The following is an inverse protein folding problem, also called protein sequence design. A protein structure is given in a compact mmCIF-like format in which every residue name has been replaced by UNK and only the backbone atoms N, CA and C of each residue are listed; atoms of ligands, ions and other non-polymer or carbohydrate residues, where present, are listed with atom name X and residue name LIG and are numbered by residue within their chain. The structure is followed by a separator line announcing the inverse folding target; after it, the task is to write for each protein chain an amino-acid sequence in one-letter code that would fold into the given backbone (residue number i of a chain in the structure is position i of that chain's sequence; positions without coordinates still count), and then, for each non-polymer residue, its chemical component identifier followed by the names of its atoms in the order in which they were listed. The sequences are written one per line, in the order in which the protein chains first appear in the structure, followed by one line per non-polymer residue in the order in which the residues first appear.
data_IF_465153268066
#
_entry.id   IF_465153268066
#
_cell.length_a   1.000
_cell.length_b   1.000
_cell.length_c   1.000
_cell.angle_alpha   90.00
_cell.angle_beta   90.00
_cell.angle_gamma   90.00
#
_symmetry.space_group_name_H-M   'P 1'
#
loop_
_entity.id
_entity.type
_entity.pdbx_description
1 polymer ?
#
# COMPACT_ATOMS: atom_id res chain seq x y z
N UNK A 1 -19.93 11.84 3.62
CA UNK A 1 -19.55 11.44 2.02
C UNK A 1 -19.33 9.86 1.57
N UNK A 2 -20.12 9.20 1.00
CA UNK A 2 -19.21 7.60 0.81
C UNK A 2 -18.16 7.63 -0.03
N UNK A 3 -17.17 7.34 0.10
CA UNK A 3 -15.89 7.13 -0.79
C UNK A 3 -16.79 5.96 -1.71
N UNK A 4 -17.47 5.74 -2.55
CA UNK A 4 -18.17 4.56 -3.29
C UNK A 4 -16.59 4.12 -3.55
N UNK A 5 -16.35 2.54 -3.27
CA UNK A 5 -15.55 1.57 -3.97
C UNK A 5 -15.72 2.14 -5.34
N UNK A 6 -13.76 2.37 -6.19
CA UNK A 6 -13.58 3.12 -7.57
C UNK A 6 -14.64 1.70 -8.29
N UNK A 7 -15.54 1.73 -8.82
CA UNK A 7 -16.01 0.83 -9.50
C UNK A 7 -15.32 0.07 -10.38
N UNK A 8 -15.87 -1.27 -10.67
CA UNK A 8 -14.48 -2.35 -11.69
C UNK A 8 -14.93 -1.25 -12.95
N UNK A 9 -16.59 -0.88 -13.15
CA UNK A 9 -17.10 -0.15 -14.53
C UNK A 9 -16.23 0.78 -14.72
N UNK A 10 -15.57 1.67 -13.72
CA UNK A 10 -14.45 2.32 -14.11
C UNK A 10 -13.43 2.16 -15.13
N UNK A 11 -13.15 1.14 -14.12
CA UNK A 11 -11.74 0.29 -15.73
C UNK A 11 -12.20 -0.10 -16.55
N UNK A 12 -13.70 -0.87 -16.38
CA UNK A 12 -14.19 -1.42 -17.83
C UNK A 12 -14.59 -0.34 -18.87
N UNK A 13 -14.79 0.78 -18.56
CA UNK A 13 -15.03 2.12 -19.03
C UNK A 13 -14.01 2.14 -20.34
N UNK A 14 -13.08 2.72 -19.54
CA UNK A 14 -11.32 2.55 -19.66
C UNK A 14 -10.85 1.74 -21.11
N UNK A 15 -11.16 0.26 -21.60
CA UNK A 15 -11.48 -0.72 -22.16
C UNK A 15 -9.82 -1.08 -22.42
N UNK A 16 -9.49 -0.83 -20.71
CA UNK A 16 -8.08 -1.42 -20.91
C UNK A 16 -7.75 -3.15 -20.99
N UNK A 17 -7.24 -3.46 -21.34
CA UNK A 17 -7.06 -5.25 -21.65
C UNK A 17 -6.51 -5.95 -20.68
N UNK A 18 -6.09 -5.12 -19.59
CA UNK A 18 -5.01 -5.46 -18.62
C UNK A 18 -4.66 -4.47 -17.07
N UNK A 19 -4.93 -5.04 -16.23
CA UNK A 19 -5.17 -4.54 -14.65
C UNK A 19 -4.09 -5.42 -13.68
N UNK A 20 -3.63 -4.34 -13.08
CA UNK A 20 -2.65 -5.38 -12.34
C UNK A 20 -3.05 -4.25 -10.34
N UNK A 21 -2.99 -5.15 -9.51
CA UNK A 21 -3.29 -4.29 -8.35
C UNK A 21 -2.09 -4.59 -7.41
N UNK A 22 -1.22 -3.59 -6.91
CA UNK A 22 -0.18 -3.33 -6.17
C UNK A 22 -0.83 -2.91 -4.61
N UNK A 23 -0.30 -4.18 -3.78
CA UNK A 23 -0.69 -3.95 -2.31
C UNK A 23 0.44 -3.55 -1.33
N UNK A 24 -0.07 -2.37 -0.95
CA UNK A 24 1.41 -1.83 0.32
C UNK A 24 0.86 -2.59 1.52
N UNK A 25 1.99 -3.52 1.93
CA UNK A 25 2.53 -3.83 3.18
C UNK A 25 2.33 -2.81 4.24
N UNK A 26 1.44 -3.22 4.94
CA UNK A 26 1.82 -2.68 6.75
C UNK A 26 1.16 -1.19 6.68
N UNK A 27 0.47 -0.72 5.61
CA UNK A 27 0.70 0.78 5.47
C UNK A 27 0.70 1.48 6.78
N UNK A 28 -0.46 1.10 7.25
CA UNK A 28 -0.63 2.09 9.06
C UNK A 28 0.46 2.21 9.90
N UNK A 29 1.29 1.20 9.92
CA UNK A 29 2.51 0.93 10.56
C UNK A 29 3.88 1.19 10.19
N UNK A 30 3.68 1.58 8.81
CA UNK A 30 4.44 2.24 8.26
C UNK A 30 4.65 3.56 8.46
N UNK A 31 3.71 4.18 9.34
CA UNK A 31 3.47 5.48 9.67
C UNK A 31 3.93 5.87 10.70
N UNK A 32 5.53 6.79 11.39
CA UNK A 32 5.45 7.35 12.90
C UNK A 32 4.11 7.98 13.24
N UNK A 33 3.99 7.25 14.50
CA UNK A 33 3.29 8.08 15.32
C UNK A 33 3.89 9.26 16.11
N UNK A 34 3.45 10.86 15.97
CA UNK A 34 4.29 11.94 16.74
C UNK A 34 4.15 11.41 17.88
N UNK A 35 5.31 11.60 19.10
CA UNK A 35 5.33 11.51 20.23
C UNK A 35 4.54 11.83 20.91
N UNK A 36 4.02 13.24 20.85
CA UNK A 36 2.66 13.76 21.92
C UNK A 36 1.61 13.32 21.74
N UNK A 37 1.45 12.42 20.29
CA UNK A 37 0.12 11.69 20.52
C UNK A 37 0.15 10.61 20.48
N UNK A 38 1.05 9.98 20.96
CA UNK A 38 0.81 8.44 21.43
C UNK A 38 0.58 8.25 23.07
N UNK A 39 0.46 8.89 23.60
CA UNK A 39 -0.32 8.57 25.24
C UNK A 39 -2.16 8.83 25.05
N UNK A 40 -2.09 9.24 23.57
CA UNK A 40 -3.65 9.37 23.03
C UNK A 40 -4.19 7.49 22.74
N UNK A 41 -3.26 7.05 22.80
CA UNK A 41 -3.14 5.75 21.63
C UNK A 41 -2.76 4.77 22.95
N UNK A 42 -3.05 5.09 24.07
CA UNK A 42 -2.26 4.17 25.47
C UNK A 42 -3.55 3.32 25.39
N UNK A 43 -2.76 1.63 26.19
CA UNK A 43 -3.83 0.58 26.45
C UNK A 43 -3.15 -0.14 27.27
N UNK A 44 -4.19 -0.65 28.34
CA UNK A 44 -3.62 -1.33 29.75
C UNK A 44 -3.53 -3.21 29.10
N UNK A 45 -2.93 -3.69 29.23
CA UNK A 45 -2.54 -5.08 28.91
C UNK A 45 -2.04 -5.90 29.96
N UNK A 46 -2.57 -6.72 31.26
CA UNK A 46 -1.99 -7.87 31.94
C UNK A 46 -1.48 -6.40 32.90
N UNK A 47 -1.83 -5.59 33.36
CA UNK A 47 -1.58 -4.47 34.39
C UNK A 47 -0.29 -3.54 33.95
N UNK A 48 0.40 -3.83 32.72
CA UNK A 48 1.38 -2.52 31.99
C UNK A 48 0.38 -1.80 31.06
N UNK A 49 0.81 -0.48 31.14
CA UNK A 49 0.52 0.51 30.08
C UNK A 49 1.49 0.11 28.86
N UNK A 50 0.62 0.23 27.80
CA UNK A 50 1.07 0.71 26.05
C UNK A 50 1.00 1.12 25.67
N UNK A 51 1.45 2.42 24.23
CA UNK A 51 1.63 3.45 23.74
C UNK A 51 1.89 2.59 22.40
N UNK A 52 1.17 2.97 20.99
CA UNK A 52 1.40 2.86 19.92
C UNK A 52 2.56 3.83 19.44
N UNK A 53 3.62 3.55 18.84
CA UNK A 53 4.69 4.30 18.08
C UNK A 53 4.48 4.74 16.48
N UNK A 54 3.31 3.85 16.05
CA UNK A 54 3.08 3.69 14.83
C UNK A 54 1.49 3.99 14.47
N UNK A 55 0.97 4.34 13.36
CA UNK A 55 -0.60 4.59 12.91
C UNK A 55 -1.29 3.41 13.35
N UNK A 56 -2.20 3.31 14.08
CA UNK A 56 -3.01 2.39 14.99
C UNK A 56 -3.94 2.08 13.84
N UNK A 57 -3.80 0.49 13.96
CA UNK A 57 -5.16 0.20 12.93
C UNK A 57 -6.68 -0.32 13.80
N UNK A 58 -7.51 0.24 13.19
CA UNK A 58 -8.81 0.46 13.97
C UNK A 58 -9.45 2.25 14.58
N UNK A 59 -8.30 2.89 13.91
CA UNK A 59 -8.72 4.49 14.44
C UNK A 59 -8.90 4.69 13.59
N UNK A 60 -10.24 5.56 13.31
CA UNK A 60 -11.25 6.23 12.18
C UNK A 60 -10.18 6.91 10.91
N UNK A 61 -9.11 7.87 11.48
CA UNK A 61 -8.59 8.83 10.99
C UNK A 61 -6.97 8.07 10.01
N UNK A 62 -6.83 6.84 10.62
CA UNK A 62 -5.96 6.08 9.91
C UNK A 62 -5.85 5.74 8.48
N UNK A 63 -7.03 5.29 7.77
CA UNK A 63 -7.20 5.58 6.36
C UNK A 63 -7.15 6.62 5.63
N UNK A 64 -7.56 7.89 5.78
CA UNK A 64 -7.85 8.86 5.68
C UNK A 64 -5.83 9.76 5.94
N UNK A 65 -5.05 9.45 6.73
CA UNK A 65 -4.08 9.33 6.72
C UNK A 65 -2.70 8.94 5.63
N UNK A 66 -2.83 7.70 6.02
CA UNK A 66 -2.34 6.90 4.78
C UNK A 66 -2.96 7.20 3.76
N UNK A 67 -3.99 7.46 2.35
CA UNK A 67 -4.17 7.80 1.62
C UNK A 67 -3.98 8.76 1.55
N UNK A 68 -3.79 9.80 1.47
CA UNK A 68 -3.29 11.46 1.65
C UNK A 68 -1.59 11.08 1.57
N UNK A 69 -0.84 10.24 2.24
CA UNK A 69 0.53 10.10 2.70
C UNK A 69 1.02 9.36 1.29
N UNK A 70 0.53 8.15 0.76
CA UNK A 70 0.73 7.68 -0.53
C UNK A 70 0.25 8.18 -1.58
N UNK A 71 -0.81 9.32 -1.85
CA UNK A 71 -1.09 10.41 -2.70
C UNK A 71 -0.18 11.21 -2.92
N UNK A 72 0.49 11.84 -1.73
CA UNK A 72 1.23 12.65 -1.90
C UNK A 72 2.65 12.31 -2.39
N UNK A 73 3.18 10.90 -1.72
CA UNK A 73 4.39 10.37 -2.42
C UNK A 73 4.39 10.11 -4.11
N UNK A 74 3.04 9.60 -4.27
CA UNK A 74 2.88 9.34 -6.45
C UNK A 74 2.57 10.80 -6.71
N UNK A 75 2.03 12.02 -6.24
CA UNK A 75 2.17 12.89 -7.44
C UNK A 75 3.81 13.64 -7.25
N UNK A 76 4.56 13.57 -6.12
CA UNK A 76 5.80 14.10 -6.18
C UNK A 76 6.86 13.02 -6.78
N UNK A 77 6.68 11.73 -6.91
CA UNK A 77 6.80 10.92 -7.89
C UNK A 77 6.37 11.10 -8.95
N UNK A 78 5.61 12.26 -10.05
CA UNK A 78 4.73 12.09 -11.39
C UNK A 78 4.35 10.46 -11.45
N UNK A 79 3.74 9.98 -10.73
CA UNK A 79 3.71 8.49 -10.79
C UNK A 79 2.31 8.59 -12.22
N UNK A 80 2.77 7.17 -13.12
CA UNK A 80 1.72 7.25 -14.13
C UNK A 80 0.36 7.21 -13.82
N UNK A 81 -0.30 7.18 -14.83
CA UNK A 81 -2.36 6.76 -14.49
C UNK A 81 -2.26 5.75 -13.58
N UNK A 82 -3.31 5.96 -12.86
CA UNK A 82 -3.02 4.98 -11.47
C UNK A 82 -4.71 5.33 -10.92
N UNK A 83 -5.16 4.05 -9.75
CA UNK A 83 -6.08 4.52 -9.41
C UNK A 83 -6.00 4.16 -8.03
N UNK A 84 -6.06 4.93 -6.75
CA UNK A 84 -5.38 4.34 -5.53
C UNK A 84 -6.85 4.25 -4.14
N UNK A 85 -7.28 3.18 -3.45
CA UNK A 85 -7.95 2.72 -2.83
C UNK A 85 -7.01 2.37 -1.44
N UNK A 86 -7.02 3.95 -0.29
CA UNK A 86 -6.55 3.25 1.00
C UNK A 86 -4.99 2.75 0.39
N UNK A 87 -4.88 1.43 0.79
CA UNK A 87 -3.48 0.94 0.65
C UNK A 87 -2.99 0.32 -0.71
N UNK A 88 -4.15 0.10 -1.55
CA UNK A 88 -4.68 -0.32 -3.04
C UNK A 88 -4.38 0.19 -3.83
N UNK A 89 -3.10 0.03 -4.57
CA UNK A 89 -2.97 0.62 -6.26
C UNK A 89 -3.36 -0.03 -7.42
N UNK A 90 -4.44 0.51 -8.31
CA UNK A 90 -5.16 -0.24 -8.92
C UNK A 90 -3.94 0.39 -10.32
N UNK A 91 -3.58 -0.19 -11.52
CA UNK A 91 -3.05 0.05 -12.57
C UNK A 91 -3.45 -0.85 -13.98
N UNK A 92 -3.46 0.03 -15.02
CA UNK A 92 -3.91 -0.88 -16.22
C UNK A 92 -3.13 -0.52 -17.19
N UNK A 93 -3.07 -0.91 -18.45
CA UNK A 93 -2.97 -0.67 -19.59
C UNK A 93 -3.33 -1.92 -20.76
N UNK A 94 -3.33 -1.28 -22.22
CA UNK A 94 -3.36 -1.89 -23.29
C UNK A 94 -2.79 -2.91 -23.71
N UNK A 95 -1.55 -3.15 -23.06
CA UNK A 95 -0.26 -4.35 -23.38
C UNK A 95 0.04 -5.05 -21.80
N UNK A 96 0.75 -5.96 -22.06
CA UNK A 96 1.05 -6.46 -20.98
C UNK A 96 3.07 -5.21 -20.30
N UNK A 97 3.75 -5.31 -21.71
CA UNK A 97 4.42 -4.02 -21.16
C UNK A 97 4.07 -2.92 -20.76
N UNK A 98 3.19 -2.06 -21.03
CA UNK A 98 3.00 -1.00 -20.75
C UNK A 98 2.49 -1.16 -19.45
N UNK A 99 1.64 -1.68 -19.03
CA UNK A 99 1.24 -1.99 -17.48
C UNK A 99 2.45 -2.25 -16.51
N UNK A 100 3.71 -3.51 -17.35
CA UNK A 100 4.88 -3.48 -16.19
C UNK A 100 5.40 -2.42 -16.25
N UNK A 101 5.51 -1.85 -17.23
CA UNK A 101 6.14 -0.84 -16.77
C UNK A 101 6.00 0.46 -16.52
N UNK A 102 4.42 0.84 -16.08
CA UNK A 102 3.45 1.70 -15.30
C UNK A 102 4.00 1.18 -13.46
N UNK A 103 3.67 0.02 -13.43
CA UNK A 103 4.06 -0.40 -11.63
C UNK A 103 4.87 -0.70 -11.64
N UNK A 104 6.02 -0.45 -12.13
CA UNK A 104 7.39 -1.26 -12.14
C UNK A 104 7.65 0.72 -11.29
N UNK A 105 7.28 1.63 -12.31
CA UNK A 105 7.14 2.86 -11.77
C UNK A 105 6.83 3.40 -10.46
N UNK A 106 5.61 2.98 -10.13
CA UNK A 106 4.77 3.41 -9.14
C UNK A 106 5.50 2.65 -7.70
N UNK A 107 5.70 1.54 -8.03
CA UNK A 107 6.37 0.51 -6.89
C UNK A 107 7.21 1.47 -6.26
N UNK A 108 8.31 1.57 -7.81
CA UNK A 108 9.82 2.45 -7.30
C UNK A 108 9.43 3.71 -6.45
N UNK A 109 8.65 4.79 -6.56
CA UNK A 109 8.21 5.78 -6.13
C UNK A 109 7.71 5.41 -4.73
N UNK A 110 6.84 4.48 -4.19
CA UNK A 110 6.38 3.99 -3.40
C UNK A 110 7.21 3.16 -2.47
N UNK A 111 8.30 2.71 -2.67
CA UNK A 111 10.07 2.17 -2.39
C UNK A 111 10.81 3.26 -1.91
N UNK A 112 10.60 3.90 -2.80
CA UNK A 112 11.50 5.48 -2.29
C UNK A 112 10.89 6.56 -1.23
N UNK A 113 9.78 6.55 -1.02
CA UNK A 113 8.58 7.02 -0.25
C UNK A 113 8.99 6.38 1.57
N UNK A 114 9.92 5.58 1.12
CA UNK A 114 9.46 4.48 2.45
C UNK A 114 8.41 3.05 2.97
N UNK A 115 7.61 2.95 1.78
CA UNK A 115 6.52 2.21 1.64
C UNK A 115 7.23 0.70 1.28
N UNK A 116 6.11 0.08 2.17
CA UNK A 116 6.61 -1.96 1.78
C UNK A 116 5.71 -2.26 0.45
N UNK A 117 6.13 -2.88 -0.29
CA UNK A 117 5.30 -3.68 -1.21
C UNK A 117 5.00 -5.23 -0.74
N UNK A 118 4.08 -5.49 -0.60
CA UNK A 118 3.32 -6.96 -0.41
C UNK A 118 3.19 -7.11 -1.92
N UNK A 119 3.40 -8.56 -1.90
CA UNK A 119 3.17 -9.23 -3.39
C UNK A 119 1.86 -8.77 -4.06
N UNK A 120 2.23 -8.52 -5.30
CA UNK A 120 1.49 -7.81 -6.48
C UNK A 120 0.42 -8.66 -6.83
N UNK A 121 -0.86 -8.28 -6.38
CA UNK A 121 -2.02 -9.55 -7.40
C UNK A 121 -2.04 -8.79 -8.34
N UNK A 122 -2.07 -9.71 -9.53
CA UNK A 122 -2.83 -9.31 -10.53
C UNK A 122 -4.44 -10.22 -10.45
N UNK A 123 -5.33 -9.03 -11.34
CA UNK A 123 -6.67 -9.99 -11.57
C UNK A 123 -7.07 -9.08 -13.06
N UNK A 124 -7.54 -10.21 -13.84
CA UNK A 124 -7.49 -10.17 -15.33
C UNK A 124 -7.28 -11.15 -15.96
N UNK A 125 -7.49 -11.09 -17.53
CA UNK A 125 -7.43 -12.31 -18.10
C UNK A 125 -5.79 -12.65 -18.05
N UNK A 126 -5.28 -11.65 -18.07
CA UNK A 126 -3.67 -12.13 -17.74
C UNK A 126 -3.22 -13.28 -16.36
N UNK A 127 -4.39 -13.50 -15.60
CA UNK A 127 -4.37 -14.74 -14.90
C UNK A 127 -3.72 -16.27 -15.54
N UNK A 128 -3.80 -16.31 -16.74
CA UNK A 128 -3.02 -17.32 -17.76
C UNK A 128 -2.11 -17.16 -18.85
N UNK A 129 -1.26 -15.75 -18.40
CA UNK A 129 0.01 -15.38 -18.96
C UNK A 129 1.36 -15.41 -18.23
N UNK A 130 2.06 -16.70 -18.40
CA UNK A 130 3.00 -16.98 -17.42
C UNK A 130 4.40 -16.01 -17.76
N UNK A 131 4.86 -15.69 -18.18
CA UNK A 131 5.43 -14.48 -18.37
C UNK A 131 5.17 -12.95 -17.63
N UNK A 132 3.84 -13.23 -18.05
CA UNK A 132 3.34 -11.57 -16.90
C UNK A 132 3.44 -12.01 -15.69
N UNK A 133 2.98 -13.31 -15.49
CA UNK A 133 3.02 -13.39 -13.80
C UNK A 133 4.16 -13.25 -13.22
N UNK A 134 4.83 -14.31 -14.02
CA UNK A 134 6.83 -14.15 -13.60
C UNK A 134 7.39 -12.86 -13.50
N UNK A 135 7.40 -12.13 -14.53
CA UNK A 135 7.34 -10.64 -14.11
C UNK A 135 7.18 -9.54 -13.18
N UNK A 136 5.98 -10.24 -12.99
CA UNK A 136 5.10 -9.12 -11.79
C UNK A 136 6.01 -9.69 -10.38
N UNK A 137 5.65 -10.68 -10.18
CA UNK A 137 6.87 -11.84 -8.89
C UNK A 137 7.90 -11.19 -8.42
N UNK A 138 8.77 -9.94 -9.39
CA UNK A 138 9.91 -9.32 -9.34
C UNK A 138 9.51 -8.13 -8.78
N UNK A 139 8.60 -7.66 -8.18
CA UNK A 139 7.72 -6.18 -7.88
C UNK A 139 7.73 -6.08 -6.24
N UNK A 140 8.24 -7.13 -6.02
CA UNK A 140 8.21 -7.38 -4.56
C UNK A 140 9.41 -6.88 -3.98
N UNK A 141 9.61 -6.34 -2.80
CA UNK A 141 10.39 -5.53 -1.76
C UNK A 141 11.29 -7.06 -1.69
N UNK A 142 12.59 -7.03 -2.12
CA UNK A 142 13.07 -8.32 -1.11
C UNK A 142 13.77 -8.02 0.30
N UNK A 143 12.91 -8.32 1.24
CA UNK A 143 12.89 -8.05 2.69
C UNK A 143 12.18 -9.14 3.19
N UNK A 144 13.30 -10.36 2.99
CA UNK A 144 13.18 -11.75 3.70
C UNK A 144 12.76 -11.81 5.36
N UNK A 145 13.15 -10.91 5.67
CA UNK A 145 13.81 -10.59 7.57
C UNK A 145 13.09 -9.47 8.06
N UNK A 146 12.62 -8.33 7.13
CA UNK A 146 12.25 -7.16 7.57
C UNK A 146 10.68 -7.25 8.87
N UNK A 147 10.28 -8.29 8.73
CA UNK A 147 8.46 -8.38 8.58
C UNK A 147 8.54 -8.96 10.59
N UNK A 148 9.31 -9.86 10.54
CA UNK A 148 9.52 -9.81 12.44
C UNK A 148 10.28 -9.18 13.03
N UNK A 149 10.90 -8.52 12.96
CA UNK A 149 12.47 -7.69 13.99
C UNK A 149 11.35 -6.41 14.50
N UNK A 150 10.14 -6.16 13.56
CA UNK A 150 9.69 -4.43 13.42
C UNK A 150 8.41 -5.01 14.70
N UNK A 151 7.85 -6.00 15.53
CA UNK A 151 7.03 -5.99 15.83
C UNK A 151 7.26 -5.53 17.91
N UNK A 152 8.39 -5.54 18.03
CA UNK A 152 8.82 -4.98 19.27
C UNK A 152 9.06 -3.55 19.24
N UNK A 153 8.78 -2.61 17.69
CA UNK A 153 9.25 -1.24 17.57
C UNK A 153 7.73 -0.35 17.46
N UNK A 154 6.49 -1.61 17.39
CA UNK A 154 4.97 -0.76 17.28
C UNK A 154 4.21 -0.14 18.53
N UNK A 155 4.45 -0.79 19.85
CA UNK A 155 4.09 -0.20 20.76
C UNK A 155 5.51 -0.45 22.03
N UNK A 156 5.48 0.95 22.55
CA UNK A 156 6.55 0.95 23.92
C UNK A 156 5.55 1.05 25.05
N UNK A 157 6.16 0.82 26.30
CA UNK A 157 5.54 0.69 27.76
C UNK A 157 6.31 2.03 28.44
N UNK A 158 5.33 2.61 28.98
CA UNK A 158 5.75 4.12 29.92
C UNK A 158 6.68 3.13 31.21
#
# INVERSE_FOLDING_TARGET
MSAAVPDMLELESKAAKWYATIDIANAFFSIPLAAECRPQFAFTWRGVQYTWNRLPQGWKHSPTICHGLIQSALEKGEAPEHLQYIDDIIVWGNTAEALSEKGKNIVQILLKAGFTIKQSKVKGPALGDPIFRNNMSRWVSSDPNGYDQQNSSYVSTD
#
